data_IF_495802236263
#
_entry.id   IF_495802236263
#
_cell.length_a   1.000
_cell.length_b   1.000
_cell.length_c   1.000
_cell.angle_alpha   90.00
_cell.angle_beta   90.00
_cell.angle_gamma   90.00
#
_symmetry.space_group_name_H-M   'P 1'
#
loop_
_entity.id
_entity.type
_entity.pdbx_description
1 polymer ?
#
# COMPACT_ATOMS: atom_id res chain seq x y z
N UNK A 1 8.41 52.27 16.23
CA UNK A 1 7.29 52.84 15.56
C UNK A 1 6.42 51.63 16.59
N UNK A 2 5.25 52.18 17.72
CA UNK A 2 4.13 52.99 17.45
C UNK A 2 2.97 52.05 17.16
N UNK A 3 2.56 51.96 17.43
CA UNK A 3 1.42 52.46 19.10
C UNK A 3 0.17 51.60 19.71
N UNK A 4 0.57 50.97 20.62
CA UNK A 4 -0.73 51.76 22.21
C UNK A 4 -1.78 51.22 21.52
N UNK A 5 -2.64 50.42 22.54
CA UNK A 5 -3.12 50.86 23.81
C UNK A 5 -3.79 49.28 24.56
N UNK A 6 -3.59 48.41 25.97
CA UNK A 6 -3.89 48.92 27.15
C UNK A 6 -5.37 48.42 27.61
N UNK A 7 -6.20 48.17 28.61
CA UNK A 7 -5.29 48.02 29.87
C UNK A 7 -6.46 47.02 30.63
N UNK A 8 -6.26 46.12 31.62
CA UNK A 8 -6.11 46.04 33.10
C UNK A 8 -5.40 44.57 33.58
N UNK A 9 -4.80 44.66 34.68
CA UNK A 9 -5.12 44.71 36.27
C UNK A 9 -6.51 44.73 36.90
N UNK A 10 -6.89 43.97 38.22
CA UNK A 10 -5.74 43.76 39.40
C UNK A 10 -6.35 42.46 39.80
N UNK A 11 -5.54 42.19 40.90
CA UNK A 11 -4.94 42.32 41.86
C UNK A 11 -4.11 41.16 42.90
N UNK A 12 -2.92 40.92 43.55
CA UNK A 12 -2.62 39.84 44.44
C UNK A 12 -1.92 40.94 45.60
N UNK A 13 -1.67 40.89 46.85
CA UNK A 13 -0.60 39.52 47.05
C UNK A 13 -0.85 38.95 48.37
N UNK A 14 0.57 38.43 48.71
CA UNK A 14 0.17 37.23 49.90
C UNK A 14 1.04 38.02 51.00
N UNK A 15 1.49 37.21 52.27
CA UNK A 15 2.51 37.58 53.23
C UNK A 15 1.30 37.38 54.57
N UNK A 16 1.69 36.41 55.77
CA UNK A 16 3.05 35.71 56.06
C UNK A 16 3.07 35.35 57.28
N UNK A 17 3.84 34.65 57.72
CA UNK A 17 3.90 33.91 59.53
C UNK A 17 4.31 34.68 60.20
N UNK A 18 3.82 34.44 61.29
CA UNK A 18 4.30 34.45 62.98
C UNK A 18 3.91 33.75 64.12
N UNK A 19 4.18 33.63 64.99
CA UNK A 19 4.29 32.57 65.83
C UNK A 19 3.74 32.67 67.51
N UNK A 20 4.21 31.81 68.06
CA UNK A 20 4.15 31.53 69.74
C UNK A 20 2.59 30.97 70.16
N UNK A 21 2.75 30.27 71.30
CA UNK A 21 1.21 29.99 72.21
C UNK A 21 1.74 29.85 73.65
N UNK A 22 0.73 29.51 74.64
CA UNK A 22 0.66 29.37 75.51
C UNK A 22 -0.18 28.43 76.10
N UNK A 23 -0.27 27.91 77.28
CA UNK A 23 -0.73 26.65 78.07
C UNK A 23 -2.18 27.00 78.80
N UNK A 24 -3.24 26.52 79.19
CA UNK A 24 -3.90 25.90 79.51
C UNK A 24 -4.72 24.72 79.78
N UNK A 25 -5.07 24.32 81.27
CA UNK A 25 -5.55 22.95 81.23
C UNK A 25 -7.09 22.60 81.25
N UNK A 26 -7.14 21.60 81.40
CA UNK A 26 -9.16 20.70 82.00
C UNK A 26 -10.16 21.90 82.15
N UNK A 27 -10.92 21.31 81.05
CA UNK A 27 -12.85 20.82 81.78
C UNK A 27 -13.06 19.34 80.75
N UNK A 28 -13.78 18.57 81.62
CA UNK A 28 -14.44 17.26 81.54
C UNK A 28 -15.36 17.67 79.96
N UNK A 29 -16.07 16.77 79.61
CA UNK A 29 -15.95 15.11 78.88
C UNK A 29 -17.19 14.60 78.42
N UNK A 30 -17.10 13.78 77.87
CA UNK A 30 -17.94 12.77 77.27
C UNK A 30 -18.60 13.04 76.12
N UNK A 31 -18.17 11.77 75.15
CA UNK A 31 -19.02 11.44 73.80
C UNK A 31 -18.15 10.35 73.44
N UNK A 32 -17.89 8.68 73.68
CA UNK A 32 -18.65 8.05 73.17
C UNK A 32 -18.02 7.17 72.23
N UNK A 33 -17.67 5.68 72.29
CA UNK A 33 -17.72 4.58 71.80
C UNK A 33 -17.34 4.53 70.41
N UNK A 34 -16.62 3.45 69.86
CA UNK A 34 -15.83 2.66 69.17
C UNK A 34 -15.72 3.00 68.03
N UNK A 35 -14.17 3.18 67.77
CA UNK A 35 -13.25 2.66 66.88
C UNK A 35 -12.42 1.45 67.00
N UNK A 36 -13.08 0.60 67.06
CA UNK A 36 -12.13 -1.03 66.90
C UNK A 36 -11.70 -1.20 65.73
N UNK A 37 -10.02 -1.01 65.11
CA UNK A 37 -9.90 -0.82 64.27
C UNK A 37 -9.72 -2.05 63.54
N UNK A 38 -11.35 -2.39 62.73
CA UNK A 38 -11.25 -4.24 61.97
C UNK A 38 -10.22 -3.42 60.69
N UNK A 39 -9.37 -4.06 61.22
CA UNK A 39 -8.01 -4.44 60.00
C UNK A 39 -9.14 -5.59 59.53
N UNK A 40 -9.98 -6.10 58.27
CA UNK A 40 -10.49 -6.27 57.39
C UNK A 40 -9.76 -6.86 56.02
N UNK A 41 -8.55 -7.70 55.92
CA UNK A 41 -7.90 -6.88 55.05
C UNK A 41 -8.85 -6.37 53.67
N UNK A 42 -8.42 -5.48 52.62
CA UNK A 42 -8.34 -6.00 51.36
C UNK A 42 -7.34 -6.55 50.97
N UNK A 43 -8.19 -8.18 50.91
CA UNK A 43 -7.52 -9.03 50.44
C UNK A 43 -8.02 -9.02 48.34
N UNK A 44 -6.99 -8.22 47.50
CA UNK A 44 -7.25 -8.44 46.37
C UNK A 44 -6.81 -9.63 45.70
N UNK A 45 -7.05 -10.54 46.09
CA UNK A 45 -7.62 -11.81 45.10
C UNK A 45 -8.18 -11.12 43.83
N UNK A 46 -6.75 -10.70 42.91
CA UNK A 46 -7.08 -10.41 41.30
C UNK A 46 -7.28 -11.76 41.12
N UNK A 47 -9.04 -11.89 40.60
CA UNK A 47 -9.25 -13.02 40.14
C UNK A 47 -9.17 -13.26 38.68
N UNK A 48 -7.68 -13.31 38.77
CA UNK A 48 -6.64 -13.85 37.75
C UNK A 48 -6.90 -14.82 36.53
N UNK A 49 -8.03 -14.64 35.95
CA UNK A 49 -8.22 -15.93 34.59
C UNK A 49 -6.82 -15.90 34.46
N UNK A 50 -6.66 -17.70 34.08
CA UNK A 50 -4.88 -17.85 33.75
C UNK A 50 -5.05 -17.25 32.35
N UNK A 51 -3.85 -17.00 31.91
CA UNK A 51 -3.64 -16.24 30.53
C UNK A 51 -4.06 -17.50 29.24
N UNK A 52 -3.81 -18.89 29.92
CA UNK A 52 -4.24 -19.96 29.24
C UNK A 52 -5.66 -19.90 28.95
N UNK A 53 -6.49 -19.05 29.26
CA UNK A 53 -8.11 -19.61 28.58
C UNK A 53 -8.00 -18.40 27.61
N UNK A 54 -7.60 -17.20 27.57
CA UNK A 54 -7.48 -16.74 26.53
C UNK A 54 -6.59 -16.89 25.08
N UNK A 55 -5.58 -17.40 26.04
CA UNK A 55 -4.37 -17.93 24.73
C UNK A 55 -3.72 -18.86 24.90
N UNK A 56 -3.95 -19.99 23.90
CA UNK A 56 -3.67 -21.17 23.94
C UNK A 56 -2.12 -21.52 24.46
N UNK A 57 -1.15 -22.42 25.19
CA UNK A 57 -0.23 -22.49 25.25
C UNK A 57 1.12 -22.65 23.87
N UNK A 58 0.45 -22.63 22.92
CA UNK A 58 1.39 -22.45 21.22
C UNK A 58 0.82 -21.11 20.72
N UNK A 59 0.60 -20.01 21.46
CA UNK A 59 0.03 -18.42 21.06
C UNK A 59 1.61 -18.01 19.90
N UNK A 60 2.37 -18.31 20.52
CA UNK A 60 3.61 -17.89 19.80
C UNK A 60 4.79 -18.76 18.90
N UNK A 61 3.93 -20.24 18.90
CA UNK A 61 4.01 -20.81 17.84
C UNK A 61 3.71 -21.19 16.62
N UNK A 62 4.64 -20.42 15.42
CA UNK A 62 4.22 -20.47 14.27
C UNK A 62 3.59 -21.41 13.39
N UNK A 63 3.00 -21.56 12.58
CA UNK A 63 1.72 -22.42 11.66
C UNK A 63 1.06 -23.40 12.84
N UNK A 64 1.43 -22.96 14.20
CA UNK A 64 0.32 -23.85 14.91
C UNK A 64 -1.05 -23.74 14.71
N UNK A 65 -2.14 -24.74 15.27
CA UNK A 65 -3.46 -24.31 15.05
C UNK A 65 -3.68 -23.27 15.80
N UNK A 66 -3.22 -23.35 17.12
CA UNK A 66 -3.73 -21.59 17.97
C UNK A 66 -2.41 -20.89 18.45
N UNK A 67 -1.92 -20.73 17.33
CA UNK A 67 -1.03 -19.21 16.71
C UNK A 67 -1.77 -18.51 16.45
N UNK A 68 -1.38 -17.05 17.42
CA UNK A 68 -2.13 -15.84 17.30
C UNK A 68 -2.37 -15.38 15.68
N UNK A 69 -1.41 -15.11 14.98
CA UNK A 69 -1.64 -15.12 13.38
C UNK A 69 -3.09 -15.90 13.36
N UNK A 70 -2.60 -17.08 13.09
CA UNK A 70 -3.90 -18.22 12.75
C UNK A 70 -5.27 -17.38 13.22
N UNK A 71 -5.73 -17.12 14.95
CA UNK A 71 -6.30 -16.49 15.61
C UNK A 71 -6.70 -15.34 14.55
N UNK A 72 -5.77 -14.29 14.47
CA UNK A 72 -6.29 -12.79 14.21
C UNK A 72 -6.97 -12.97 12.25
N UNK A 73 -6.23 -14.26 11.85
CA UNK A 73 -6.59 -14.68 10.22
C UNK A 73 -7.82 -15.30 10.47
N UNK A 74 -8.97 -15.50 11.36
CA UNK A 74 -9.74 -16.02 11.33
C UNK A 74 -11.01 -15.74 12.12
N UNK A 75 -10.39 -14.67 13.41
CA UNK A 75 -11.23 -13.84 14.79
C UNK A 75 -11.65 -12.24 13.94
N UNK A 76 -10.08 -11.70 13.77
CA UNK A 76 -9.91 -10.57 13.31
C UNK A 76 -9.00 -10.27 15.08
N UNK A 77 -9.03 -8.73 15.15
CA UNK A 77 -8.75 -7.94 16.28
C UNK A 77 -9.37 -7.32 17.53
N UNK A 78 -11.11 -7.69 16.59
CA UNK A 78 -12.10 -7.25 17.62
C UNK A 78 -12.15 -7.80 19.13
N UNK A 79 -11.94 -8.86 19.34
CA UNK A 79 -11.52 -9.23 20.66
C UNK A 79 -10.25 -8.72 21.19
N UNK A 80 -8.74 -8.44 20.90
CA UNK A 80 -8.03 -8.05 21.24
C UNK A 80 -8.10 -6.82 21.86
N UNK A 81 -9.06 -6.35 21.20
CA UNK A 81 -8.73 -4.64 21.55
C UNK A 81 -9.65 -4.17 23.16
N UNK A 82 -10.34 -5.62 23.60
CA UNK A 82 -11.09 -5.50 24.65
C UNK A 82 -9.42 -5.51 25.80
N UNK A 83 -8.56 -5.91 25.56
CA UNK A 83 -7.52 -5.78 26.73
C UNK A 83 -6.38 -5.54 26.18
N UNK A 84 -5.89 -5.05 24.97
CA UNK A 84 -4.72 -4.47 24.28
C UNK A 84 -4.88 -2.94 24.20
N UNK A 85 -5.87 -2.13 24.25
CA UNK A 85 -5.93 -0.89 24.03
C UNK A 85 -6.77 -1.21 22.57
N UNK A 86 -7.29 -0.10 21.79
CA UNK A 86 -7.51 0.52 20.63
C UNK A 86 -7.01 0.20 19.51
N UNK A 87 -5.55 0.85 20.06
CA UNK A 87 -4.21 1.25 18.95
C UNK A 87 -3.02 0.14 19.15
N UNK A 88 -3.59 -1.32 19.76
CA UNK A 88 -2.58 -2.16 20.20
C UNK A 88 -1.37 -2.25 21.12
N UNK A 89 -0.80 -0.52 21.79
CA UNK A 89 -0.48 -0.22 22.65
C UNK A 89 -0.03 -1.15 23.89
N UNK A 90 -1.23 -1.76 24.23
CA UNK A 90 -0.71 -2.85 25.00
C UNK A 90 -2.19 -2.59 26.23
N UNK A 91 -2.56 -2.02 26.80
CA UNK A 91 -3.45 -1.33 27.25
C UNK A 91 -4.06 -1.78 28.93
N UNK A 92 -4.60 -2.73 29.40
CA UNK A 92 -4.74 -3.44 30.45
C UNK A 92 -3.55 -4.68 30.61
N UNK A 93 -3.24 -5.24 30.05
CA UNK A 93 -2.32 -6.06 29.69
C UNK A 93 -1.03 -5.74 29.78
N UNK A 94 -0.54 -4.28 29.84
CA UNK A 94 0.96 -3.82 29.42
C UNK A 94 1.55 -4.38 28.07
N UNK A 95 1.47 -5.87 27.31
CA UNK A 95 1.45 -6.34 26.33
C UNK A 95 1.19 -5.39 24.88
N UNK A 96 2.25 -5.11 24.42
CA UNK A 96 1.99 -4.36 22.87
C UNK A 96 2.30 -5.48 21.46
N UNK A 97 1.56 -5.37 20.48
CA UNK A 97 1.47 -6.40 19.75
C UNK A 97 2.67 -5.79 18.67
N UNK A 98 3.19 -4.67 19.50
CA UNK A 98 4.57 -3.97 18.61
C UNK A 98 6.07 -4.51 19.01
N UNK A 99 6.25 -5.29 20.42
CA UNK A 99 7.22 -5.79 20.41
C UNK A 99 7.76 -6.52 20.46
N UNK A 100 6.82 -7.15 19.45
CA UNK A 100 7.34 -8.35 18.07
C UNK A 100 7.09 -7.97 16.86
N UNK A 101 5.94 -7.23 16.27
CA UNK A 101 6.00 -7.07 15.25
C UNK A 101 6.51 -5.67 14.25
N UNK A 102 6.71 -4.88 15.70
CA UNK A 102 7.61 -3.37 15.38
C UNK A 102 6.45 -2.88 15.05
N UNK A 103 6.33 -1.24 14.65
CA UNK A 103 5.31 -0.22 14.62
C UNK A 103 4.32 -0.75 14.00
N UNK A 104 4.65 -1.52 12.74
CA UNK A 104 3.43 -1.94 11.62
C UNK A 104 3.21 -0.42 10.80
N UNK A 105 3.84 0.50 11.41
CA UNK A 105 3.53 1.95 10.45
C UNK A 105 4.75 2.15 9.50
N UNK A 106 6.05 2.16 9.43
CA UNK A 106 6.84 2.49 8.61
C UNK A 106 7.74 1.44 7.37
N UNK A 107 7.35 0.33 7.86
CA UNK A 107 7.90 -0.73 7.21
C UNK A 107 7.00 -2.02 6.54
N UNK A 108 7.01 -2.01 5.10
CA UNK A 108 6.32 -3.04 4.83
C UNK A 108 6.68 -4.30 4.41
N UNK A 109 7.79 -4.09 4.94
CA UNK A 109 9.47 -5.40 4.30
C UNK A 109 9.90 -5.79 5.67
N UNK A 110 8.63 -5.29 6.48
CA UNK A 110 8.88 -6.43 8.03
C UNK A 110 8.15 -7.60 7.94
N UNK A 111 6.70 -7.87 7.68
CA UNK A 111 5.38 -8.36 6.96
C UNK A 111 5.61 -8.92 5.63
N UNK A 112 5.63 -8.09 4.32
CA UNK A 112 5.60 -8.19 3.11
C UNK A 112 6.64 -8.03 2.49
N UNK A 113 7.14 -9.42 2.08
CA UNK A 113 8.31 -9.54 0.96
C UNK A 113 9.57 -9.48 1.85
N UNK A 114 11.04 -8.77 1.51
CA UNK A 114 12.01 -9.00 2.71
C UNK A 114 12.66 -10.41 2.44
N UNK A 115 12.42 -11.65 2.52
CA UNK A 115 12.93 -12.55 2.14
C UNK A 115 13.57 -13.03 1.04
N UNK A 116 13.11 -12.46 -0.39
CA UNK A 116 14.04 -12.65 -1.70
C UNK A 116 14.45 -11.37 -2.00
N UNK A 117 13.84 -9.77 -1.91
CA UNK A 117 14.44 -8.82 -1.78
C UNK A 117 13.69 -7.57 -1.03
N UNK A 118 14.05 -6.18 -1.31
CA UNK A 118 13.40 -5.12 -0.36
C UNK A 118 12.06 -4.78 -1.18
N UNK A 119 11.77 -5.31 -2.30
CA UNK A 119 10.49 -4.27 -3.08
C UNK A 119 9.43 -4.54 -2.15
N UNK A 120 8.96 -5.81 -1.55
CA UNK A 120 8.06 -5.47 -0.60
C UNK A 120 6.68 -6.63 -1.34
N UNK A 121 7.28 -7.83 -2.69
CA UNK A 121 6.52 -7.74 -3.43
C UNK A 121 6.76 -9.23 -4.00
N UNK A 122 6.90 -10.13 -3.71
CA UNK A 122 5.10 -10.48 -3.79
C UNK A 122 5.55 -10.96 -2.11
N UNK A 123 5.06 -10.54 -1.28
CA UNK A 123 4.24 -11.15 0.03
C UNK A 123 4.29 -12.50 0.29
N UNK A 124 5.26 -13.15 1.67
CA UNK A 124 4.60 -14.94 1.58
C UNK A 124 3.41 -14.13 1.76
N UNK A 125 2.38 -15.28 1.03
CA UNK A 125 0.69 -15.63 1.48
C UNK A 125 0.74 -15.67 3.15
N UNK A 126 -0.13 -15.28 3.63
CA UNK A 126 -0.86 -15.26 4.99
C UNK A 126 -1.01 -17.12 5.58
N UNK A 127 -1.14 -18.22 4.14
CA UNK A 127 -0.76 -19.15 4.89
C UNK A 127 0.68 -19.96 4.69
N UNK A 128 1.81 -18.86 4.30
CA UNK A 128 3.30 -19.56 4.18
C UNK A 128 3.33 -19.41 2.53
N UNK A 129 2.14 -18.96 2.01
CA UNK A 129 2.92 -19.38 0.35
C UNK A 129 3.78 -18.50 -0.52
N UNK A 130 5.02 -18.77 -0.53
CA UNK A 130 5.81 -18.25 -1.49
C UNK A 130 6.26 -18.48 -2.82
N UNK A 131 5.37 -19.37 -3.38
CA UNK A 131 5.75 -19.95 -5.01
C UNK A 131 4.82 -18.87 -5.55
N UNK A 132 5.59 -18.62 -7.16
CA UNK A 132 4.79 -17.70 -7.93
C UNK A 132 3.64 -18.38 -8.37
N UNK A 133 3.51 -19.94 -8.68
CA UNK A 133 2.26 -20.51 -8.98
C UNK A 133 1.04 -20.28 -7.97
N UNK A 134 1.20 -19.61 -6.86
CA UNK A 134 0.41 -19.44 -5.95
C UNK A 134 -0.10 -17.76 -5.78
N UNK A 135 -1.56 -18.00 -5.75
CA UNK A 135 -2.38 -16.41 -6.10
C UNK A 135 -1.73 -15.36 -5.01
N UNK A 136 -1.71 -15.59 -3.70
CA UNK A 136 -1.03 -14.70 -2.73
C UNK A 136 0.32 -14.19 -3.36
N UNK A 137 1.16 -15.09 -3.93
CA UNK A 137 2.39 -14.92 -4.54
C UNK A 137 2.50 -13.94 -5.74
N UNK A 138 1.85 -14.98 -7.16
CA UNK A 138 1.77 -14.51 -8.15
C UNK A 138 2.95 -13.69 -8.98
N UNK A 139 2.28 -12.86 -9.80
CA UNK A 139 3.30 -12.27 -10.66
C UNK A 139 3.82 -10.46 -10.06
N UNK A 140 3.27 -10.52 -8.69
CA UNK A 140 4.21 -9.51 -8.34
C UNK A 140 5.98 -8.83 -8.19
N UNK A 141 6.42 -9.93 -8.21
CA UNK A 141 7.93 -9.55 -8.71
C UNK A 141 8.16 -9.16 -10.15
N UNK A 142 7.12 -9.80 -11.02
CA UNK A 142 7.43 -9.16 -12.49
C UNK A 142 6.90 -8.25 -12.80
N UNK A 143 6.10 -7.13 -12.03
CA UNK A 143 5.50 -5.93 -11.65
C UNK A 143 6.58 -5.04 -11.22
N UNK A 144 7.05 -5.15 -9.93
CA UNK A 144 7.61 -4.18 -9.13
C UNK A 144 9.03 -4.07 -9.52
N UNK A 145 9.78 -4.97 -10.15
CA UNK A 145 11.24 -5.11 -10.61
C UNK A 145 11.04 -4.43 -12.33
N UNK A 146 12.46 -3.41 -12.14
CA UNK A 146 13.03 -3.18 -13.54
C UNK A 146 12.97 -4.51 -14.68
N UNK A 147 12.55 -4.06 -15.70
CA UNK A 147 12.53 -5.19 -16.99
C UNK A 147 13.11 -4.44 -18.24
N UNK A 148 13.79 -5.12 -19.31
CA UNK A 148 13.93 -4.44 -20.04
C UNK A 148 13.55 -3.80 -20.94
N UNK A 149 11.58 -3.98 -20.88
CA UNK A 149 10.61 -3.34 -21.53
C UNK A 149 10.30 -2.29 -20.75
N UNK A 150 9.96 -2.28 -19.23
CA UNK A 150 9.28 -1.47 -18.28
C UNK A 150 10.28 -1.57 -17.29
N UNK A 151 10.04 0.36 -16.57
CA UNK A 151 10.32 0.47 -15.25
C UNK A 151 9.53 -0.18 -13.86
N UNK A 152 10.10 -0.65 -12.63
CA UNK A 152 9.43 -1.37 -12.08
C UNK A 152 7.93 -0.38 -11.50
N UNK A 153 6.94 -0.72 -11.29
CA UNK A 153 5.51 0.01 -11.10
C UNK A 153 5.68 -0.10 -9.34
N UNK A 154 5.26 0.88 -9.06
CA UNK A 154 4.79 1.72 -7.45
C UNK A 154 3.48 0.29 -7.00
N UNK A 155 3.21 -0.17 -6.14
CA UNK A 155 1.92 -0.92 -5.74
C UNK A 155 1.06 -0.25 -6.15
N UNK A 156 0.60 0.98 -6.43
CA UNK A 156 -0.30 1.95 -5.98
C UNK A 156 -0.69 2.00 -7.48
N UNK A 157 0.10 1.66 -8.55
CA UNK A 157 -0.49 1.09 -9.67
C UNK A 157 -1.43 0.20 -10.20
N UNK A 158 -1.43 -1.11 -9.01
CA UNK A 158 -2.71 -2.23 -9.10
C UNK A 158 -4.22 -1.90 -7.52
N UNK A 159 -3.37 -1.13 -6.60
CA UNK A 159 -4.40 -1.86 -5.57
C UNK A 159 -4.02 -0.35 -4.26
N UNK A 160 -4.83 -0.44 -3.68
CA UNK A 160 -4.56 0.69 -2.43
C UNK A 160 -3.41 0.27 -1.53
N UNK A 161 -2.74 1.20 -1.01
CA UNK A 161 -1.15 0.71 -0.69
C UNK A 161 -2.01 1.32 0.91
N UNK A 162 -2.17 0.93 2.04
CA UNK A 162 -2.39 1.09 3.23
C UNK A 162 -1.17 1.56 3.61
N UNK A 163 -1.79 3.36 4.46
CA UNK A 163 -0.30 3.70 4.90
C UNK A 163 0.28 3.10 6.18
N UNK A 164 -0.81 2.23 6.74
CA UNK A 164 0.03 1.66 8.05
C UNK A 164 -1.20 0.12 8.24
N UNK A 165 -0.43 -0.46 9.22
CA UNK A 165 -0.95 -1.95 8.97
C UNK A 165 -2.57 -2.46 9.59
N UNK A 166 -3.16 -1.11 10.11
CA UNK A 166 -3.97 -1.26 10.79
C UNK A 166 -5.23 -0.46 9.56
N UNK A 167 -5.13 -0.08 8.76
CA UNK A 167 -5.75 0.63 7.96
C UNK A 167 -7.23 -0.46 7.58
N UNK A 168 -8.19 -0.04 7.26
CA UNK A 168 -9.05 -1.20 6.59
C UNK A 168 -8.52 -1.55 5.16
N UNK A 169 -8.27 -0.72 4.41
CA UNK A 169 -7.62 -1.85 3.45
C UNK A 169 -6.14 -2.29 3.54
N UNK A 170 -5.74 -2.72 4.68
CA UNK A 170 -4.52 -3.54 4.90
C UNK A 170 -5.10 -4.70 5.27
N UNK A 171 -6.22 -5.27 6.31
CA UNK A 171 -7.05 -6.26 6.00
C UNK A 171 -8.61 -7.00 6.21
N UNK A 172 -8.92 -5.79 4.81
CA UNK A 172 -10.16 -5.59 5.02
C UNK A 172 -11.17 -5.39 6.26
N UNK A 173 -10.14 -4.68 6.99
CA UNK A 173 -11.48 -5.07 8.44
C UNK A 173 -13.37 -3.84 8.44
N UNK A 174 -13.77 -4.26 7.45
CA UNK A 174 -14.92 -3.98 7.93
C UNK A 174 -15.60 -3.83 8.90
N UNK A 175 -15.62 -2.42 9.87
CA UNK A 175 -16.20 -2.47 10.90
C UNK A 175 -18.09 -2.15 10.70
N UNK A 176 -18.30 -2.07 9.21
CA UNK A 176 -19.54 -1.67 8.97
C UNK A 176 -19.98 -3.58 8.51
N UNK A 177 -19.82 -4.27 8.36
CA UNK A 177 -20.27 -5.59 7.96
C UNK A 177 -20.36 -6.47 9.17
N UNK A 178 -21.35 -7.03 9.38
CA UNK A 178 -21.31 -8.43 10.78
C UNK A 178 -21.72 -9.56 9.84
N UNK A 179 -20.98 -10.75 10.43
CA UNK A 179 -20.12 -11.11 11.10
C UNK A 179 -18.69 -9.73 10.46
N UNK A 180 -17.75 -8.91 10.82
CA UNK A 180 -16.63 -8.35 10.14
C UNK A 180 -15.90 -9.63 9.72
N UNK A 181 -15.16 -9.39 8.52
CA UNK A 181 -14.91 -10.56 7.06
C UNK A 181 -13.37 -9.78 6.89
N UNK A 182 -12.59 -10.49 7.65
CA UNK A 182 -10.66 -10.30 6.84
C UNK A 182 -11.14 -11.60 5.58
N UNK A 183 -11.49 -10.76 4.70
CA UNK A 183 -11.71 -11.57 2.91
C UNK A 183 -10.70 -11.71 2.36
N UNK A 184 -9.02 -11.44 2.83
CA UNK A 184 -7.52 -11.17 1.76
C UNK A 184 -7.85 -11.14 0.54
N UNK A 185 -8.89 -9.54 -0.38
CA UNK A 185 -8.17 -9.50 -1.11
C UNK A 185 -8.72 -8.03 -1.12
N UNK A 186 -6.78 -7.96 -2.23
CA UNK A 186 -6.76 -6.21 -1.83
C UNK A 186 -7.31 -5.34 -3.27
N UNK A 187 -7.75 -4.38 -2.33
CA UNK A 187 -8.58 -3.38 -3.34
C UNK A 187 -7.77 -2.99 -4.48
N UNK A 188 -8.65 -3.58 -5.76
CA UNK A 188 -7.10 -3.73 -7.06
C UNK A 188 -8.05 -2.24 -7.55
N UNK A 189 -7.39 -1.04 -7.15
CA UNK A 189 -7.84 0.37 -7.22
C UNK A 189 -6.58 0.87 -8.60
N UNK A 190 -7.08 0.78 -9.97
CA UNK A 190 -6.42 0.55 -10.87
C UNK A 190 -6.54 2.43 -11.19
N UNK A 191 -5.67 3.32 -11.10
CA UNK A 191 -5.95 4.80 -11.05
C UNK A 191 -4.87 5.90 -11.50
N UNK A 192 -3.59 5.11 -11.49
CA UNK A 192 -2.05 5.75 -11.97
C UNK A 192 -1.93 5.98 -13.49
N UNK A 193 -2.22 4.91 -14.11
CA UNK A 193 -1.34 4.33 -15.57
C UNK A 193 -3.19 4.01 -16.20
N UNK A 194 -3.55 2.83 -15.70
CA UNK A 194 -4.97 2.46 -16.07
C UNK A 194 -6.01 2.79 -15.46
N UNK A 195 -7.09 3.35 -15.56
CA UNK A 195 -8.52 2.84 -15.21
C UNK A 195 -9.31 1.58 -15.76
N UNK A 196 -8.81 0.96 -16.79
CA UNK A 196 -10.15 -0.26 -17.26
C UNK A 196 -9.33 -1.09 -17.18
N UNK A 197 -8.25 -1.38 -16.65
CA UNK A 197 -7.79 -3.04 -15.98
C UNK A 197 -9.36 -3.46 -15.13
N UNK A 198 -9.55 -5.07 -15.54
CA UNK A 198 -10.17 -5.76 -13.75
C UNK A 198 -9.51 -6.69 -13.62
N UNK A 199 -9.81 -7.39 -12.34
CA UNK A 199 -8.95 -8.80 -11.76
C UNK A 199 -10.14 -9.87 -11.92
N UNK A 200 -10.16 -10.69 -12.35
CA UNK A 200 -11.13 -12.33 -12.26
C UNK A 200 -10.47 -13.07 -11.42
N UNK A 201 -10.00 -12.81 -9.90
CA UNK A 201 -10.11 -13.65 -8.48
C UNK A 201 -10.69 -15.22 -8.80
N UNK A 202 -11.39 -15.17 -9.39
CA UNK A 202 -12.03 -17.20 -9.29
C UNK A 202 -11.57 -17.73 -11.00
N UNK A 203 -11.05 -16.40 -11.77
CA UNK A 203 -10.20 -17.29 -12.73
C UNK A 203 -8.63 -17.05 -12.78
N UNK A 204 -7.85 -16.17 -11.40
CA UNK A 204 -6.49 -15.97 -11.80
C UNK A 204 -5.99 -14.77 -12.52
N UNK A 205 -6.85 -14.45 -13.34
CA UNK A 205 -6.96 -13.64 -14.79
C UNK A 205 -7.18 -12.01 -14.73
N UNK A 206 -6.04 -11.35 -15.04
CA UNK A 206 -6.43 -9.58 -16.10
C UNK A 206 -7.16 -9.43 -16.83
N UNK A 207 -7.93 -8.68 -17.57
CA UNK A 207 -8.51 -8.35 -18.67
C UNK A 207 -8.29 -6.72 -18.59
N UNK A 208 -8.30 -6.36 -20.36
CA UNK A 208 -8.76 -4.74 -20.11
C UNK A 208 -7.61 -3.99 -20.04
N UNK A 209 -6.23 -4.40 -19.63
CA UNK A 209 -5.11 -3.76 -19.42
C UNK A 209 -4.55 -3.16 -20.65
N UNK A 210 -3.90 -1.79 -20.72
CA UNK A 210 -3.50 -0.78 -21.51
C UNK A 210 -1.86 -1.70 -21.74
N UNK A 211 -1.25 -2.19 -20.56
CA UNK A 211 -0.04 -2.98 -20.09
C UNK A 211 0.20 -4.04 -20.82
N UNK A 212 -0.58 -4.64 -20.88
CA UNK A 212 -0.85 -6.28 -21.84
C UNK A 212 -1.06 -6.06 -23.29
N UNK A 213 -2.03 -4.96 -23.42
CA UNK A 213 -2.43 -4.56 -24.88
C UNK A 213 -3.60 -4.25 -25.71
N UNK A 214 -4.31 -3.55 -24.41
CA UNK A 214 -5.85 -3.13 -24.35
C UNK A 214 -5.67 -1.19 -24.84
N UNK A 215 -5.06 -1.38 -26.05
CA UNK A 215 -4.67 0.01 -26.73
C UNK A 215 -5.02 -0.01 -27.89
N UNK A 216 -5.30 1.02 -28.65
CA UNK A 216 -4.79 1.42 -30.18
C UNK A 216 -3.73 0.62 -31.55
N UNK A 217 -4.02 -0.20 -31.75
CA UNK A 217 -2.79 -0.95 -32.16
C UNK A 217 -2.16 -2.03 -31.31
N UNK A 218 -2.81 -2.43 -30.27
CA UNK A 218 -2.74 -3.69 -29.20
C UNK A 218 -3.35 -4.87 -29.50
N UNK A 219 -3.33 -5.64 -28.88
CA UNK A 219 -3.34 -7.05 -29.41
C UNK A 219 -4.65 -6.87 -27.84
N UNK A 220 -6.05 -6.90 -27.79
CA UNK A 220 -6.71 -6.27 -26.67
C UNK A 220 -7.68 -7.58 -26.31
N UNK A 221 -7.31 -8.86 -27.06
CA UNK A 221 -7.48 -9.50 -26.33
C UNK A 221 -7.03 -10.72 -25.80
N UNK A 222 -5.79 -10.00 -24.85
CA UNK A 222 -4.79 -10.49 -24.14
C UNK A 222 -5.76 -10.56 -22.61
N UNK A 223 -5.46 -11.87 -21.93
CA UNK A 223 -5.80 -12.21 -20.46
C UNK A 223 -4.86 -12.74 -19.33
N UNK A 224 -3.73 -12.37 -19.33
CA UNK A 224 -2.57 -12.74 -18.61
C UNK A 224 -3.21 -13.74 -17.18
N UNK A 225 -2.80 -14.75 -17.20
CA UNK A 225 -2.92 -15.77 -15.88
C UNK A 225 -1.42 -14.90 -14.58
N UNK A 226 -2.44 -14.82 -13.68
CA UNK A 226 -1.74 -13.79 -12.34
C UNK A 226 -0.35 -14.51 -12.22
N UNK A 227 -0.46 -16.46 -11.89
CA UNK A 227 -0.02 -17.32 -12.01
C UNK A 227 1.15 -18.02 -12.95
N UNK A 228 0.95 -17.82 -13.75
CA UNK A 228 1.38 -17.89 -14.96
C UNK A 228 3.04 -17.32 -15.16
N UNK A 229 3.73 -17.87 -16.35
CA UNK A 229 5.08 -17.48 -16.83
C UNK A 229 5.48 -17.30 -18.36
N UNK A 230 5.87 -16.22 -18.15
CA UNK A 230 6.39 -15.76 -19.84
C UNK A 230 5.20 -15.29 -20.55
N UNK A 231 4.88 -14.78 -19.98
CA UNK A 231 3.32 -13.91 -20.94
C UNK A 231 3.44 -12.17 -21.38
N UNK A 232 4.86 -11.83 -21.33
CA UNK A 232 5.25 -10.39 -21.78
C UNK A 232 6.18 -10.83 -23.12
N UNK A 233 6.00 -11.41 -23.80
CA UNK A 233 7.20 -12.30 -24.62
C UNK A 233 6.97 -10.54 -26.10
N UNK A 234 8.09 -10.23 -26.95
CA UNK A 234 7.75 -8.97 -27.73
C UNK A 234 7.42 -9.83 -29.19
N UNK A 235 5.98 -8.77 -29.29
CA UNK A 235 5.29 -8.93 -29.88
C UNK A 235 3.73 -9.44 -29.54
N UNK A 236 3.81 -9.88 -28.66
CA UNK A 236 2.45 -10.44 -27.65
C UNK A 236 1.15 -9.18 -27.68
N UNK A 237 2.08 -7.84 -26.92
CA UNK A 237 1.51 -6.66 -26.91
C UNK A 237 0.68 -5.95 -28.19
N UNK A 238 1.41 -5.79 -29.12
CA UNK A 238 1.67 -4.75 -30.16
C UNK A 238 2.12 -5.42 -31.05
N UNK A 239 2.14 -5.16 -32.26
CA UNK A 239 2.81 -5.87 -33.64
C UNK A 239 4.24 -5.15 -33.37
N UNK A 240 5.14 -5.62 -34.04
CA UNK A 240 6.76 -4.88 -33.92
C UNK A 240 7.28 -4.75 -35.31
N UNK A 241 6.33 -4.48 -36.08
CA UNK A 241 6.84 -4.32 -37.63
C UNK A 241 6.55 -5.54 -38.53
N UNK A 242 6.55 -6.70 -38.05
CA UNK A 242 6.04 -7.89 -38.82
C UNK A 242 4.69 -7.82 -39.18
N UNK A 243 3.81 -7.55 -39.00
CA UNK A 243 2.65 -7.52 -39.60
C UNK A 243 1.72 -6.06 -39.59
N UNK A 244 2.45 -5.01 -40.27
CA UNK A 244 2.13 -3.70 -40.38
C UNK A 244 0.66 -3.24 -40.91
N UNK A 245 -0.38 -4.46 -40.59
CA UNK A 245 -1.80 -4.14 -40.93
C UNK A 245 -2.34 -4.28 -39.34
N UNK A 246 -1.32 -4.61 -38.59
CA UNK A 246 -1.63 -4.84 -37.15
C UNK A 246 -1.76 -3.11 -36.27
N UNK A 247 -0.57 -2.62 -36.62
CA UNK A 247 -0.61 -1.67 -35.87
C UNK A 247 -1.28 -0.50 -36.69
N UNK A 248 -1.47 0.55 -35.72
CA UNK A 248 -2.76 1.49 -36.03
C UNK A 248 -2.96 2.65 -37.41
N UNK A 249 -3.90 2.60 -38.22
CA UNK A 249 -4.17 3.39 -38.99
C UNK A 249 -2.80 3.63 -39.82
N UNK A 250 -2.23 5.12 -39.50
CA UNK A 250 -1.24 5.55 -40.51
C UNK A 250 0.51 5.33 -39.61
N UNK A 251 0.39 4.56 -38.87
CA UNK A 251 1.38 3.86 -38.37
C UNK A 251 2.26 2.80 -39.16
N UNK A 252 0.40 2.17 -39.95
CA UNK A 252 0.92 0.97 -40.76
C UNK A 252 1.46 1.44 -42.08
N UNK A 253 1.40 2.75 -42.70
CA UNK A 253 1.96 3.49 -43.68
C UNK A 253 3.27 3.34 -43.73
N UNK A 254 3.81 4.05 -42.35
CA UNK A 254 4.94 4.34 -42.25
C UNK A 254 5.89 3.35 -41.93
N UNK A 255 5.44 2.28 -41.57
CA UNK A 255 5.97 0.83 -41.23
C UNK A 255 5.85 0.11 -42.96
N UNK A 256 4.74 0.10 -43.60
CA UNK A 256 4.96 -0.18 -44.98
C UNK A 256 5.90 0.67 -45.87
N UNK A 257 6.43 2.18 -45.86
CA UNK A 257 7.28 2.47 -46.26
C UNK A 257 8.92 2.19 -45.53
N UNK A 258 9.22 1.20 -44.89
CA UNK A 258 10.25 0.84 -44.02
C UNK A 258 10.84 2.60 -43.24
N UNK A 259 10.02 3.33 -43.03
CA UNK A 259 10.75 3.97 -41.67
C UNK A 259 10.52 3.45 -40.54
N UNK A 260 11.75 3.09 -40.08
CA UNK A 260 12.20 2.74 -38.87
C UNK A 260 11.67 3.43 -37.53
N UNK A 261 10.87 2.59 -36.70
CA UNK A 261 10.64 2.88 -35.44
C UNK A 261 11.33 4.00 -34.44
N UNK A 262 12.24 4.11 -34.47
CA UNK A 262 13.49 4.62 -33.53
C UNK A 262 13.63 6.28 -34.40
N UNK A 263 13.21 6.38 -35.71
CA UNK A 263 13.25 8.27 -36.30
C UNK A 263 11.88 8.39 -35.40
N UNK A 264 10.80 8.12 -34.71
CA UNK A 264 9.72 8.50 -34.26
C UNK A 264 9.58 8.57 -32.57
N UNK A 265 10.10 7.43 -32.06
CA UNK A 265 10.39 7.10 -30.92
C UNK A 265 11.84 6.79 -30.30
N UNK A 266 12.36 7.58 -30.76
CA UNK A 266 13.81 7.89 -30.34
C UNK A 266 14.63 8.02 -29.14
N UNK A 267 13.72 8.09 -27.56
CA UNK A 267 14.16 8.02 -26.50
C UNK A 267 13.35 6.64 -26.11
N UNK A 268 12.41 5.99 -26.83
CA UNK A 268 12.01 4.24 -26.51
C UNK A 268 12.65 3.35 -27.22
N UNK A 269 12.92 3.35 -28.46
CA UNK A 269 13.54 2.15 -28.97
C UNK A 269 15.05 2.54 -30.00
N UNK A 270 15.71 1.57 -30.49
CA UNK A 270 16.73 1.91 -31.41
C UNK A 270 16.55 1.53 -32.90
N UNK A 271 17.50 1.29 -33.57
CA UNK A 271 17.24 0.80 -34.70
C UNK A 271 17.39 -0.87 -34.79
N UNK A 272 18.05 -1.48 -34.25
CA UNK A 272 17.48 -2.93 -34.05
C UNK A 272 15.86 -3.21 -33.26
N UNK A 273 15.51 -2.21 -32.59
CA UNK A 273 13.85 -2.39 -32.11
C UNK A 273 14.30 -2.80 -30.74
N UNK A 274 15.69 -2.84 -29.85
CA UNK A 274 15.68 -2.86 -28.65
C UNK A 274 15.52 -1.46 -27.78
N UNK A 275 14.59 -1.72 -26.45
CA UNK A 275 13.57 -0.56 -25.91
C UNK A 275 14.70 -0.14 -24.87
N UNK A 276 15.76 0.77 -25.17
CA UNK A 276 16.62 1.79 -24.91
C UNK A 276 15.74 2.63 -23.28
N UNK A 277 14.79 3.03 -24.10
CA UNK A 277 13.78 3.41 -22.73
C UNK A 277 12.85 3.09 -21.99
N UNK A 278 12.80 2.15 -21.38
CA UNK A 278 11.96 1.43 -20.30
C UNK A 278 11.18 1.61 -19.74
N UNK A 279 11.86 3.47 -19.40
CA UNK A 279 11.00 4.18 -18.38
C UNK A 279 9.70 4.88 -19.38
N UNK A 280 9.70 5.12 -20.85
CA UNK A 280 8.86 5.57 -21.62
C UNK A 280 8.19 4.35 -22.72
N UNK A 281 8.42 3.40 -22.11
CA UNK A 281 7.32 2.20 -23.01
C UNK A 281 6.29 1.57 -22.89
N UNK A 282 5.91 1.63 -21.38
CA UNK A 282 5.08 1.22 -20.58
C UNK A 282 4.92 2.50 -19.25
N UNK A 283 4.53 3.77 -19.52
CA UNK A 283 3.97 4.39 -18.82
C UNK A 283 2.82 5.26 -18.72
N UNK A 284 2.16 4.48 -19.95
CA UNK A 284 0.68 4.93 -20.06
C UNK A 284 0.63 6.72 -21.41
N UNK A 285 2.00 7.03 -21.55
CA UNK A 285 1.63 8.18 -22.35
C UNK A 285 1.35 7.72 -24.15
N UNK A 286 2.13 8.38 -24.76
CA UNK A 286 2.98 8.17 -26.27
C UNK A 286 3.74 8.73 -26.79
N UNK A 287 5.07 8.63 -26.16
CA UNK A 287 6.50 9.80 -26.04
C UNK A 287 7.03 9.59 -27.67
N UNK A 288 7.03 10.49 -28.45
CA UNK A 288 7.57 10.75 -30.08
C UNK A 288 8.85 11.78 -29.90
N UNK A 289 9.86 11.28 -30.13
CA UNK A 289 11.26 12.63 -30.49
C UNK A 289 11.58 11.83 -31.56
N UNK A 290 11.85 13.22 -32.18
CA UNK A 290 12.33 12.30 -33.71
C UNK A 290 13.74 13.06 -33.99
N UNK A 291 14.27 11.34 -34.26
CA UNK A 291 15.67 11.21 -34.36
C UNK A 291 16.64 12.23 -35.91
N UNK A 292 15.71 11.95 -36.89
CA UNK A 292 16.12 12.68 -37.72
C UNK A 292 16.01 13.79 -37.85
N UNK A 293 15.30 14.54 -36.96
CA UNK A 293 14.70 15.73 -37.45
C UNK A 293 13.92 16.73 -35.90
N UNK A 294 15.11 17.14 -34.98
CA UNK A 294 14.96 17.65 -33.95
C UNK A 294 14.54 19.02 -33.44
N UNK A 295 13.28 19.19 -34.52
CA UNK A 295 12.33 20.68 -34.16
C UNK A 295 11.04 19.56 -35.14
N UNK A 296 10.55 18.32 -35.03
CA UNK A 296 9.67 18.01 -35.39
C UNK A 296 8.59 17.79 -34.37
N UNK A 297 7.67 17.75 -34.75
CA UNK A 297 6.37 17.54 -33.28
C UNK A 297 4.78 16.68 -33.46
N UNK A 298 4.77 16.34 -32.74
CA UNK A 298 3.43 15.36 -33.20
C UNK A 298 2.63 15.68 -31.81
N UNK A 299 1.73 16.20 -31.90
CA UNK A 299 0.61 16.76 -31.30
C UNK A 299 -0.61 16.70 -31.83
N UNK A 300 -2.12 16.06 -30.50
CA UNK A 300 -2.96 15.64 -31.07
C UNK A 300 -3.18 15.52 -32.73
N UNK A 301 -2.77 14.39 -32.95
CA UNK A 301 -2.58 13.58 -34.23
C UNK A 301 -2.58 14.67 -35.32
N UNK A 302 -1.46 15.86 -35.03
CA UNK A 302 -1.06 16.77 -36.19
C UNK A 302 0.41 16.31 -36.32
N UNK A 303 1.59 15.82 -36.70
CA UNK A 303 2.89 16.31 -37.51
C UNK A 303 3.15 17.90 -38.16
N UNK A 304 4.10 17.96 -37.37
CA UNK A 304 4.38 20.08 -37.72
C UNK A 304 6.00 20.15 -38.00
N UNK A 305 6.63 21.13 -38.75
CA UNK A 305 7.60 21.09 -38.37
C UNK A 305 8.95 20.09 -38.67
N UNK A 306 8.49 19.31 -39.87
CA UNK A 306 9.11 18.28 -40.17
C UNK A 306 9.98 18.96 -41.58
N UNK A 307 11.28 19.01 -41.38
CA UNK A 307 11.97 19.75 -42.16
C UNK A 307 13.25 18.88 -43.19
N UNK A 308 13.37 17.54 -42.35
CA UNK A 308 14.21 16.25 -43.85
C UNK A 308 13.39 14.90 -43.80
N UNK A 309 13.24 14.64 -44.89
CA UNK A 309 12.85 13.22 -45.18
C UNK A 309 11.61 12.89 -45.37
N UNK A 310 10.59 13.50 -44.39
CA UNK A 310 9.15 12.66 -44.00
C UNK A 310 8.64 14.03 -44.70
N UNK A 311 7.41 14.29 -44.58
CA UNK A 311 6.64 14.80 -45.09
C UNK A 311 5.78 15.88 -44.78
N UNK A 312 5.44 17.13 -45.43
CA UNK A 312 4.83 18.36 -45.54
C UNK A 312 3.87 18.02 -43.76
N UNK A 313 3.89 18.93 -42.96
CA UNK A 313 2.82 19.37 -41.79
C UNK A 313 1.11 18.74 -42.46
N UNK A 314 0.93 17.66 -41.30
CA UNK A 314 -0.89 16.89 -41.40
C UNK A 314 -1.31 16.73 -40.17
N UNK A 315 -2.78 16.91 -40.56
CA UNK A 315 -3.74 16.93 -39.64
C UNK A 315 -4.33 15.37 -39.59
N UNK A 316 -4.75 14.64 -38.96
CA UNK A 316 -5.45 12.97 -38.79
C UNK A 316 -6.61 12.78 -38.75
N UNK A 317 -6.97 14.02 -37.85
CA UNK A 317 -8.54 14.09 -36.55
C UNK A 317 -9.15 13.27 -37.68
#
# INVERSE_FOLDING_TARGET
MKDITAKSETSRPLLSVESSGFMSRSVLALISLGLVVVFLGCDSEENSIPWSTYHPPVWMTTQAEGFHGTDVLTNGLKDCLKCHDNDLTGGITEVSCFECHGSGQDNCVACHGGFRDNTGAPPPGLRGEVAPDTRAVGAHQAHTVDATIFTGMACVACHIVPEVSWDSAHFDYSLFEEPSRIDSIAEVTWNSIDTTVMWNRGANSCFNSYCHGNFTGGFFTNTPYWIGADQAACGSCHDVGANPGFIDRLHSSHARSNVGCEQCHATVVDADLEVIGPAYHVDGLKTIEFQIDSGGVFIDRTCSDLSVGCHEARDWN
#
